data_IF_447875020195
#
_entry.id   IF_447875020195
#
_cell.length_a   1.000
_cell.length_b   1.000
_cell.length_c   1.000
_cell.angle_alpha   90.00
_cell.angle_beta   90.00
_cell.angle_gamma   90.00
#
_symmetry.space_group_name_H-M   'P 1'
#
loop_
_entity.id
_entity.type
_entity.pdbx_description
1 polymer ?
#
# COMPACT_ATOMS: atom_id res chain seq x y z
N UNK A 1 -8.54 -40.28 7.79
CA UNK A 1 -9.15 -38.92 7.73
C UNK A 1 -8.76 -37.97 8.51
N UNK A 2 -8.32 -36.92 8.18
CA UNK A 2 -8.31 -35.76 8.63
C UNK A 2 -8.83 -35.44 9.77
N UNK A 3 -8.37 -35.01 11.28
CA UNK A 3 -9.70 -34.95 12.52
C UNK A 3 -10.22 -33.68 12.22
N UNK A 4 -12.06 -33.49 12.76
CA UNK A 4 -12.54 -32.72 12.85
C UNK A 4 -11.48 -31.38 13.23
N UNK A 5 -10.80 -31.36 14.58
CA UNK A 5 -9.93 -30.34 15.10
C UNK A 5 -9.20 -29.44 13.91
N UNK A 6 -8.47 -30.37 12.67
CA UNK A 6 -7.41 -29.82 11.79
C UNK A 6 -8.50 -28.74 11.26
N UNK A 7 -9.35 -28.71 10.64
CA UNK A 7 -10.55 -28.30 9.95
C UNK A 7 -10.82 -26.76 10.68
N UNK A 8 -11.04 -27.35 12.40
CA UNK A 8 -11.58 -25.98 13.06
C UNK A 8 -10.48 -25.23 13.41
N UNK A 9 -9.03 -25.83 13.19
CA UNK A 9 -7.69 -24.75 13.22
C UNK A 9 -7.37 -24.25 11.60
N UNK A 10 -8.23 -24.92 10.93
CA UNK A 10 -8.04 -24.23 9.66
C UNK A 10 -8.91 -22.97 9.03
N UNK A 11 -10.39 -23.06 9.73
CA UNK A 11 -11.44 -22.10 9.95
C UNK A 11 -10.97 -21.19 10.50
N UNK A 12 -10.66 -21.07 12.27
CA UNK A 12 -10.08 -20.43 12.64
C UNK A 12 -8.75 -19.31 12.30
N UNK A 13 -8.11 -19.96 11.93
CA UNK A 13 -6.57 -19.01 10.84
C UNK A 13 -6.95 -18.33 10.12
N UNK A 14 -7.84 -18.83 9.27
CA UNK A 14 -8.58 -18.07 8.38
C UNK A 14 -9.11 -17.04 8.60
N UNK A 15 -10.06 -17.18 9.38
CA UNK A 15 -11.03 -15.80 10.02
C UNK A 15 -10.15 -15.05 10.65
N UNK A 16 -9.12 -15.23 11.75
CA UNK A 16 -8.03 -14.38 11.80
C UNK A 16 -7.39 -13.44 11.03
N UNK A 17 -7.22 -14.04 9.67
CA UNK A 17 -6.53 -13.16 8.60
C UNK A 17 -7.46 -12.36 7.86
N UNK A 18 -8.37 -12.16 8.52
CA UNK A 18 -10.03 -11.44 7.17
C UNK A 18 -9.90 -12.52 6.01
N UNK A 19 -9.96 -13.43 6.01
CA UNK A 19 -10.27 -14.17 4.47
C UNK A 19 -8.97 -13.53 3.70
N UNK A 20 -7.59 -12.93 3.97
CA UNK A 20 -7.20 -12.36 2.63
C UNK A 20 -5.29 -13.30 2.80
N UNK A 21 -5.03 -14.50 3.45
CA UNK A 21 -4.19 -15.09 3.37
C UNK A 21 -4.79 -16.81 2.67
N UNK A 22 -3.74 -16.73 1.02
CA UNK A 22 -3.78 -17.74 0.25
C UNK A 22 -2.99 -19.08 0.86
N UNK A 23 -3.37 -20.26 0.57
CA UNK A 23 -2.78 -21.62 0.85
C UNK A 23 -1.32 -21.36 1.43
N UNK A 24 -0.46 -20.41 0.70
CA UNK A 24 0.87 -20.32 1.21
C UNK A 24 1.52 -19.79 2.33
N UNK A 25 1.18 -18.87 3.01
CA UNK A 25 0.93 -17.55 3.86
C UNK A 25 0.27 -18.80 5.29
N UNK A 26 -1.06 -18.99 4.59
CA UNK A 26 -1.88 -19.82 5.31
C UNK A 26 -1.21 -21.12 6.44
N UNK A 27 -0.36 -22.06 5.44
CA UNK A 27 0.50 -23.09 5.47
C UNK A 27 1.51 -22.87 6.70
N UNK A 28 2.22 -21.01 6.03
CA UNK A 28 3.29 -20.90 7.13
C UNK A 28 2.64 -20.36 8.76
N UNK A 29 1.65 -19.99 8.34
CA UNK A 29 1.16 -19.57 9.53
C UNK A 29 0.11 -20.59 10.51
N UNK A 30 0.29 -21.63 10.14
CA UNK A 30 -0.21 -23.02 10.53
C UNK A 30 0.84 -23.92 10.93
N UNK A 31 2.12 -23.67 10.53
CA UNK A 31 3.22 -24.20 10.64
C UNK A 31 3.42 -23.89 11.93
N UNK A 32 4.20 -22.55 11.87
CA UNK A 32 4.45 -21.43 13.39
C UNK A 32 3.80 -21.38 14.37
N UNK A 33 2.09 -21.30 14.17
CA UNK A 33 1.85 -21.35 15.64
C UNK A 33 1.21 -22.79 16.05
N UNK A 34 1.15 -23.59 15.04
CA UNK A 34 0.60 -25.11 16.08
C UNK A 34 1.71 -26.30 15.49
N UNK A 35 2.98 -25.81 14.93
CA UNK A 35 3.40 -26.93 14.75
C UNK A 35 3.33 -28.17 13.93
N UNK A 36 2.23 -27.82 13.22
CA UNK A 36 2.25 -28.86 12.01
C UNK A 36 2.32 -27.91 10.13
N UNK A 37 2.79 -28.99 9.41
CA UNK A 37 3.29 -28.51 8.00
C UNK A 37 2.24 -29.98 7.38
N UNK A 38 2.00 -28.76 6.60
CA UNK A 38 0.90 -29.34 5.40
C UNK A 38 1.37 -29.54 3.84
N UNK A 39 1.76 -30.45 3.38
CA UNK A 39 1.13 -30.49 1.69
C UNK A 39 0.54 -29.18 1.40
N UNK A 40 0.71 -27.69 0.66
CA UNK A 40 -0.17 -26.60 0.09
C UNK A 40 -0.98 -27.51 -0.90
N UNK A 41 -1.18 -28.21 -2.33
CA UNK A 41 -1.97 -29.48 -2.52
C UNK A 41 -2.96 -29.55 -1.51
N UNK A 42 -2.36 -30.55 -0.21
CA UNK A 42 -3.47 -30.65 0.19
C UNK A 42 -4.13 -29.24 0.78
N UNK A 43 -3.45 -28.59 1.23
CA UNK A 43 -4.44 -27.26 2.08
C UNK A 43 -5.33 -26.57 1.19
N UNK A 44 -5.05 -26.68 -0.35
CA UNK A 44 -5.55 -25.85 -1.08
C UNK A 44 -7.30 -27.21 -1.35
N UNK A 45 -6.80 -27.99 -1.72
CA UNK A 45 -8.07 -29.46 -1.19
C UNK A 45 -8.98 -29.25 0.12
N UNK A 46 -8.11 -29.08 0.64
CA UNK A 46 -9.36 -28.68 2.36
C UNK A 46 -9.96 -27.49 2.32
N UNK A 47 -9.03 -26.48 1.72
CA UNK A 47 -9.60 -25.07 1.61
C UNK A 47 -11.32 -24.64 0.86
N UNK A 48 -11.15 -25.78 -0.34
CA UNK A 48 -12.15 -25.91 -1.61
C UNK A 48 -13.26 -26.71 -0.71
N UNK A 49 -13.34 -27.75 0.12
CA UNK A 49 -14.21 -28.71 0.49
C UNK A 49 -14.46 -27.50 1.41
N UNK A 50 -13.72 -27.19 2.27
CA UNK A 50 -14.70 -26.04 2.81
C UNK A 50 -15.30 -24.44 2.60
N UNK A 51 -15.13 -24.48 1.44
CA UNK A 51 -15.58 -23.20 0.52
C UNK A 51 -15.22 -22.14 1.40
N UNK A 52 -13.95 -21.89 1.49
CA UNK A 52 -12.90 -21.24 2.29
C UNK A 52 -12.53 -19.79 0.86
N UNK A 53 -13.18 -19.27 0.30
CA UNK A 53 -12.78 -18.15 -1.01
C UNK A 53 -11.71 -16.93 -0.04
N UNK A 54 -11.09 -16.95 -0.58
CA UNK A 54 -9.60 -15.50 -0.17
C UNK A 54 -10.52 -14.38 -0.72
N UNK A 55 -10.42 -13.10 -0.18
CA UNK A 55 -10.91 -11.97 -0.89
C UNK A 55 -9.47 -11.40 -1.47
N UNK A 56 -9.36 -10.57 -2.39
CA UNK A 56 -8.70 -9.56 -3.32
C UNK A 56 -8.16 -8.66 -2.40
N UNK A 57 -6.55 -8.37 -1.96
CA UNK A 57 -6.29 -7.28 -1.32
C UNK A 57 -6.85 -6.01 -1.89
N UNK A 58 -7.68 -5.22 -1.39
CA UNK A 58 -7.49 -3.92 -1.67
C UNK A 58 -6.20 -2.95 -2.32
N UNK A 59 -6.10 -2.34 -3.29
CA UNK A 59 -5.38 -1.50 -3.60
C UNK A 59 -4.56 -1.04 -2.88
N UNK A 60 -3.65 -0.73 -2.52
CA UNK A 60 -2.58 0.60 -1.92
C UNK A 60 -3.48 1.77 -2.22
N UNK A 61 -3.93 3.10 -1.47
CA UNK A 61 -4.37 4.18 -2.50
C UNK A 61 -3.02 4.78 -3.44
N UNK A 62 -3.19 5.09 -4.64
CA UNK A 62 -1.97 5.46 -5.71
C UNK A 62 -1.38 6.92 -5.04
N UNK A 63 -0.07 7.41 -5.07
CA UNK A 63 0.27 8.13 -4.42
C UNK A 63 -0.29 9.37 -5.32
N UNK A 64 -0.11 10.65 -4.34
CA UNK A 64 -0.75 11.82 -4.60
C UNK A 64 -0.53 12.32 -5.87
N UNK A 65 -1.71 11.97 -6.98
CA UNK A 65 -0.65 13.41 -8.52
C UNK A 65 -1.03 14.36 -8.78
N UNK A 66 0.44 14.71 -8.13
CA UNK A 66 0.60 16.26 -7.65
C UNK A 66 1.03 16.72 -9.19
N UNK A 67 -0.04 17.75 -9.84
CA UNK A 67 0.52 18.73 -10.92
C UNK A 67 1.43 19.39 -10.52
N UNK A 68 2.47 19.28 -10.57
CA UNK A 68 4.15 20.38 -10.39
C UNK A 68 4.20 20.99 -11.21
N UNK A 69 3.02 20.99 -12.36
CA UNK A 69 3.53 22.17 -13.27
C UNK A 69 3.04 23.24 -13.32
N UNK A 70 3.24 23.94 -12.13
CA UNK A 70 2.82 25.73 -12.17
C UNK A 70 3.70 27.08 -13.26
N UNK A 71 3.39 27.17 -14.28
CA UNK A 71 4.13 28.24 -14.34
C UNK A 71 3.25 29.41 -14.36
N UNK A 72 4.30 29.72 -13.83
CA UNK A 72 4.18 31.42 -12.95
C UNK A 72 4.81 32.61 -13.83
N UNK A 73 3.83 33.70 -14.14
CA UNK A 73 4.44 34.74 -15.21
C UNK A 73 5.15 35.31 -14.40
N UNK A 74 6.79 35.56 -14.84
CA UNK A 74 8.07 36.11 -14.26
C UNK A 74 8.02 37.48 -14.40
N UNK A 75 7.27 37.98 -13.40
CA UNK A 75 7.07 38.93 -12.97
C UNK A 75 8.38 40.15 -12.92
N UNK A 76 9.45 39.27 -13.34
CA UNK A 76 10.69 39.96 -13.00
C UNK A 76 11.39 40.60 -14.01
N UNK A 77 10.38 40.96 -14.91
CA UNK A 77 11.12 42.29 -15.80
C UNK A 77 12.15 43.24 -15.20
N UNK A 78 12.76 43.16 -14.55
CA UNK A 78 13.75 44.42 -14.14
C UNK A 78 14.74 44.87 -14.88
N UNK A 79 14.61 45.93 -15.68
CA UNK A 79 15.64 46.44 -16.27
C UNK A 79 16.54 46.55 -15.51
N UNK A 80 17.34 45.70 -15.73
CA UNK A 80 19.12 45.20 -16.12
C UNK A 80 19.99 46.11 -15.86
N UNK A 81 19.77 47.47 -16.22
CA UNK A 81 20.62 48.58 -16.51
C UNK A 81 22.13 48.76 -15.32
N UNK A 82 22.73 47.63 -15.51
CA UNK A 82 23.22 47.61 -13.85
C UNK A 82 24.93 48.26 -13.89
N UNK A 83 25.02 49.25 -14.79
CA UNK A 83 26.34 49.94 -14.27
C UNK A 83 27.00 50.23 -13.28
N UNK A 84 26.83 49.74 -12.01
CA UNK A 84 27.38 50.00 -10.91
C UNK A 84 27.56 48.66 -9.87
N UNK A 85 27.06 47.16 -10.83
CA UNK A 85 27.49 45.72 -10.16
C UNK A 85 27.05 45.87 -8.54
N UNK A 86 25.99 46.48 -8.69
CA UNK A 86 24.86 46.04 -7.17
C UNK A 86 24.24 44.52 -7.26
N UNK A 87 24.77 43.44 -7.23
CA UNK A 87 23.75 42.23 -7.05
C UNK A 87 22.90 42.05 -5.99
N UNK A 88 21.71 42.86 -5.99
CA UNK A 88 20.79 42.40 -5.06
C UNK A 88 20.18 41.14 -5.33
N UNK A 89 20.32 40.66 -4.15
CA UNK A 89 19.51 38.82 -4.40
C UNK A 89 18.30 39.03 -3.64
N UNK A 90 16.82 38.95 -4.38
CA UNK A 90 15.84 39.12 -3.96
C UNK A 90 15.25 37.78 -3.37
N UNK A 91 15.09 36.90 -2.32
CA UNK A 91 14.53 35.47 -3.00
C UNK A 91 13.36 35.84 -1.92
N UNK A 92 12.18 35.79 -2.65
CA UNK A 92 10.83 35.67 -2.32
C UNK A 92 10.78 34.56 -2.19
N UNK A 93 9.83 33.72 -1.39
CA UNK A 93 9.06 32.30 -0.94
C UNK A 93 8.24 32.27 -1.55
N UNK A 94 7.79 31.94 -2.29
CA UNK A 94 6.14 32.37 -2.93
C UNK A 94 5.50 30.51 -2.40
N UNK A 95 4.09 30.59 -1.71
CA UNK A 95 3.61 29.55 -1.76
C UNK A 95 2.92 28.69 -2.40
N UNK A 96 2.47 27.83 -3.22
CA UNK A 96 1.97 27.47 -3.80
C UNK A 96 1.16 26.49 -3.06
N UNK A 97 -0.44 26.86 -3.73
CA UNK A 97 -1.92 26.30 -2.39
C UNK A 97 -1.45 24.57 -3.03
N UNK A 98 -1.92 23.62 -1.55
CA UNK A 98 -2.02 22.63 -2.02
C UNK A 98 -2.94 22.05 -2.72
N UNK A 99 -3.04 20.92 -3.49
CA UNK A 99 -3.73 20.07 -4.41
C UNK A 99 -5.29 20.04 -3.23
N UNK A 100 -6.47 19.51 -4.26
CA UNK A 100 -7.57 20.06 -2.92
C UNK A 100 -7.63 18.61 -1.78
N UNK A 101 -6.84 17.51 -2.48
CA UNK A 101 -6.16 16.17 -1.67
C UNK A 101 -5.86 16.07 -0.53
N UNK A 102 -5.40 17.15 -0.21
CA UNK A 102 -4.76 17.28 0.78
C UNK A 102 -5.18 17.78 2.38
N UNK A 103 -6.37 17.87 2.43
CA UNK A 103 -6.93 18.30 3.36
C UNK A 103 -7.95 16.37 4.16
#
# INVERSE_FOLDING_TARGET
>A
MKTKEYHNILINAFASHKKVYKRVRLSQFIAKKHNIYINLRTLGRDMNRLCLKCEIKRKRKERENKDITAKFENIVNRDYNNNQNRNIYATDVTYIEGTRDSK
#
